data_IF_527037140135
#
_entry.id   IF_527037140135
#
_cell.length_a   1.000
_cell.length_b   1.000
_cell.length_c   1.000
_cell.angle_alpha   90.00
_cell.angle_beta   90.00
_cell.angle_gamma   90.00
#
_symmetry.space_group_name_H-M   'P 1'
#
loop_
_entity.id
_entity.type
_entity.pdbx_description
1 polymer ?
#
# COMPACT_ATOMS: atom_id res chain seq x y z
N UNK A 1 -2.02 2.71 -21.09
CA UNK A 1 -1.98 4.46 -20.91
C UNK A 1 -0.55 4.79 -20.82
N UNK A 2 -0.45 5.65 -21.55
CA UNK A 2 0.91 6.32 -21.74
C UNK A 2 0.72 7.73 -20.67
N UNK A 3 1.10 7.48 -19.51
CA UNK A 3 1.46 8.44 -18.40
C UNK A 3 2.65 9.45 -17.75
N UNK A 4 2.84 10.28 -19.22
CA UNK A 4 3.46 11.54 -19.08
C UNK A 4 4.35 11.81 -17.44
N UNK A 5 3.81 12.25 -16.46
CA UNK A 5 4.20 12.05 -15.10
C UNK A 5 5.45 10.84 -15.07
N UNK A 6 5.09 9.33 -15.44
CA UNK A 6 6.04 8.16 -15.59
C UNK A 6 7.21 8.35 -16.11
N UNK A 7 7.12 8.96 -17.47
CA UNK A 7 8.56 9.25 -18.41
C UNK A 7 9.29 10.63 -18.23
N UNK A 8 8.72 11.85 -17.20
CA UNK A 8 9.05 12.89 -16.43
C UNK A 8 9.64 12.99 -15.29
N UNK A 9 9.39 11.47 -14.49
CA UNK A 9 9.42 11.38 -12.82
C UNK A 9 11.13 11.25 -12.53
N UNK A 10 11.86 11.25 -11.59
CA UNK A 10 13.06 11.07 -11.11
C UNK A 10 13.18 9.60 -10.99
N UNK A 11 12.34 9.38 -10.40
CA UNK A 11 11.94 7.83 -9.78
C UNK A 11 10.82 7.33 -10.26
N UNK A 12 10.57 6.15 -10.81
CA UNK A 12 9.19 5.19 -10.59
C UNK A 12 9.24 4.10 -9.48
N UNK A 13 8.38 4.14 -8.77
CA UNK A 13 8.62 2.75 -7.37
C UNK A 13 7.93 2.14 -7.56
N UNK A 14 7.70 0.74 -7.56
CA UNK A 14 6.19 -0.61 -7.63
C UNK A 14 6.12 -0.99 -6.33
N UNK A 15 5.44 -0.93 -5.78
CA UNK A 15 5.09 -0.79 -4.36
C UNK A 15 4.30 -2.36 -4.41
N UNK A 16 5.19 -3.79 -4.36
CA UNK A 16 4.34 -5.09 -4.45
C UNK A 16 3.94 -5.32 -3.37
N UNK A 17 2.58 -6.10 -3.35
CA UNK A 17 2.11 -7.20 -2.23
C UNK A 17 2.85 -8.16 -2.31
N UNK A 18 2.95 -8.67 -1.30
CA UNK A 18 3.11 -10.27 -1.29
C UNK A 18 1.95 -11.04 -0.54
N UNK A 19 1.43 -12.00 -1.77
CA UNK A 19 0.22 -12.68 -1.07
C UNK A 19 0.64 -13.72 0.10
N UNK A 20 1.89 -14.13 0.43
CA UNK A 20 2.15 -15.30 1.04
C UNK A 20 2.72 -15.33 1.89
N UNK A 21 3.29 -14.05 2.31
CA UNK A 21 3.76 -13.09 3.65
C UNK A 21 3.35 -13.96 4.56
N UNK A 22 2.47 -14.51 5.24
CA UNK A 22 2.10 -15.24 6.27
C UNK A 22 3.03 -16.43 6.43
N UNK A 23 3.75 -17.25 5.23
CA UNK A 23 4.43 -18.89 5.57
C UNK A 23 5.82 -18.02 6.47
N UNK A 24 6.26 -17.35 6.20
CA UNK A 24 7.45 -16.14 6.83
C UNK A 24 7.19 -16.27 8.66
N UNK A 25 6.30 -16.49 9.03
CA UNK A 25 5.73 -16.46 10.53
C UNK A 25 6.73 -16.97 11.54
N UNK A 26 7.09 -17.82 11.13
CA UNK A 26 8.00 -18.53 12.16
C UNK A 26 9.50 -17.69 12.27
N UNK A 27 10.05 -17.35 11.19
CA UNK A 27 10.95 -16.44 11.06
C UNK A 27 11.09 -14.98 11.93
N UNK A 28 9.46 -14.33 11.50
CA UNK A 28 9.50 -12.88 11.76
C UNK A 28 8.88 -13.22 13.80
N UNK A 29 8.87 -13.89 13.73
CA UNK A 29 8.31 -14.29 15.52
C UNK A 29 9.51 -14.95 15.82
N UNK A 30 10.49 -15.45 15.46
CA UNK A 30 11.92 -15.90 16.28
C UNK A 30 12.12 -15.55 17.54
N UNK A 31 12.34 -14.22 17.56
CA UNK A 31 13.06 -13.62 18.67
C UNK A 31 11.79 -13.41 19.85
N UNK A 32 10.39 -14.34 19.42
CA UNK A 32 9.48 -13.78 20.36
C UNK A 32 9.54 -15.18 21.38
N UNK A 33 9.17 -14.66 22.88
CA UNK A 33 9.35 -15.80 23.92
C UNK A 33 8.51 -16.72 23.65
N UNK A 34 9.04 -18.54 23.94
CA UNK A 34 7.38 -19.38 24.19
C UNK A 34 6.69 -18.92 25.27
N UNK A 35 5.78 -19.60 25.60
CA UNK A 35 5.14 -20.36 24.06
C UNK A 35 3.91 -18.64 23.28
N UNK A 36 4.51 -17.50 23.29
CA UNK A 36 3.83 -16.52 22.37
C UNK A 36 4.46 -16.87 21.11
N UNK A 37 5.92 -17.27 20.90
CA UNK A 37 6.29 -17.58 19.35
C UNK A 37 4.77 -18.75 18.76
N UNK A 38 4.84 -19.77 19.33
CA UNK A 38 4.03 -20.85 18.90
C UNK A 38 2.54 -20.63 18.58
N UNK A 39 2.34 -19.74 19.74
CA UNK A 39 0.92 -19.11 19.41
C UNK A 39 0.51 -17.92 18.05
N UNK A 40 1.54 -16.99 18.65
CA UNK A 40 1.48 -16.18 16.75
C UNK A 40 1.67 -17.29 15.44
N UNK A 41 2.45 -17.90 15.28
CA UNK A 41 2.22 -18.64 14.54
C UNK A 41 1.81 -19.78 14.33
N UNK A 42 0.71 -19.77 14.91
CA UNK A 42 -0.64 -21.18 14.98
C UNK A 42 -1.96 -19.71 14.17
N UNK A 43 -1.82 -18.94 15.19
CA UNK A 43 -3.06 -17.54 14.90
C UNK A 43 -2.65 -16.98 13.43
N UNK A 44 -1.67 -17.04 12.80
CA UNK A 44 -1.23 -16.53 11.55
C UNK A 44 -1.81 -17.43 10.97
N UNK A 45 -1.11 -18.71 10.76
CA UNK A 45 -1.61 -20.02 10.39
C UNK A 45 -3.19 -20.11 10.06
N UNK A 46 -3.81 -20.21 10.92
CA UNK A 46 -5.45 -20.12 10.98
C UNK A 46 -5.98 -18.88 10.18
N UNK A 47 -5.70 -17.79 10.53
CA UNK A 47 -5.89 -16.76 9.73
C UNK A 47 -6.41 -16.59 8.14
N UNK A 48 -4.70 -16.89 7.98
CA UNK A 48 -4.26 -16.99 6.22
C UNK A 48 -4.63 -18.23 5.56
N UNK A 49 -4.16 -19.20 6.37
CA UNK A 49 -4.28 -20.91 5.92
C UNK A 49 -5.60 -20.65 5.18
N UNK A 50 -5.56 -20.78 3.68
CA UNK A 50 -6.99 -21.45 3.11
C UNK A 50 -7.86 -19.98 2.46
N UNK A 51 -7.49 -19.29 2.92
CA UNK A 51 -8.52 -17.78 2.68
C UNK A 51 -7.33 -16.87 1.73
N UNK A 52 -7.65 -16.92 0.36
CA UNK A 52 -6.38 -16.40 -0.26
C UNK A 52 -7.12 -14.68 -0.31
N UNK A 53 -8.51 -14.44 -0.31
CA UNK A 53 -9.45 -13.26 -0.52
C UNK A 53 -8.67 -12.58 0.78
N UNK A 54 -8.68 -12.97 2.07
CA UNK A 54 -8.36 -12.24 3.23
C UNK A 54 -6.65 -12.02 3.13
N UNK A 55 -5.69 -12.99 2.86
CA UNK A 55 -4.27 -12.54 2.49
C UNK A 55 -4.10 -11.73 1.42
N UNK A 56 -5.11 -11.95 0.55
CA UNK A 56 -4.81 -10.64 -0.55
C UNK A 56 -5.09 -9.47 -0.41
N UNK A 57 -5.99 -8.88 0.23
CA UNK A 57 -6.82 -7.87 1.09
C UNK A 57 -6.07 -7.51 2.05
N UNK A 58 -5.17 -8.19 3.03
CA UNK A 58 -4.39 -7.39 4.19
C UNK A 58 -2.95 -7.35 3.38
N UNK A 59 -2.41 -7.81 2.40
CA UNK A 59 -1.51 -7.55 1.25
C UNK A 59 -1.08 -6.39 0.61
N UNK A 60 -2.67 -6.13 0.24
CA UNK A 60 -2.58 -4.61 -0.12
C UNK A 60 -2.84 -3.47 0.84
N UNK A 61 -3.59 -4.03 2.05
CA UNK A 61 -3.66 -2.44 3.43
C UNK A 61 -2.08 -2.56 3.70
N UNK A 62 -1.48 -3.23 3.90
CA UNK A 62 -0.24 -3.55 4.18
C UNK A 62 1.04 -2.52 3.14
N UNK A 63 0.95 -3.19 1.66
CA UNK A 63 1.51 -2.23 1.02
C UNK A 63 0.76 -0.83 0.70
N UNK A 64 -0.61 -0.37 1.00
CA UNK A 64 -1.13 1.03 1.07
C UNK A 64 -0.39 2.15 1.55
N UNK A 65 -0.24 1.30 3.20
CA UNK A 65 0.09 1.94 4.44
C UNK A 65 1.59 2.30 4.20
N UNK A 66 2.47 1.47 3.60
CA UNK A 66 4.10 1.56 3.19
C UNK A 66 3.78 2.53 2.22
N UNK A 67 3.12 2.53 0.96
CA UNK A 67 3.44 3.96 0.20
C UNK A 67 2.90 4.90 0.37
N UNK A 68 2.28 5.02 1.43
CA UNK A 68 1.65 6.63 2.30
C UNK A 68 2.83 7.01 2.86
N UNK A 69 3.06 5.99 4.06
CA UNK A 69 4.64 6.17 4.70
C UNK A 69 5.79 7.01 3.44
N UNK A 70 6.03 6.11 2.33
CA UNK A 70 7.31 6.39 1.51
C UNK A 70 6.67 7.90 0.61
N UNK A 71 5.72 8.16 0.37
CA UNK A 71 5.26 9.12 0.05
C UNK A 71 5.62 10.54 1.52
N UNK A 72 5.28 10.45 2.37
CA UNK A 72 5.65 11.30 3.52
C UNK A 72 6.88 11.80 3.64
N UNK A 73 7.86 10.45 3.79
CA UNK A 73 8.88 10.82 4.09
C UNK A 73 9.90 10.98 2.71
N UNK A 74 9.30 10.69 1.78
CA UNK A 74 9.63 11.50 0.18
C UNK A 74 9.40 13.28 0.68
N UNK A 75 8.69 12.97 1.27
CA UNK A 75 7.71 14.78 1.14
C UNK A 75 8.55 15.67 1.90
N UNK A 76 9.11 14.91 3.30
CA UNK A 76 9.86 15.28 3.99
C UNK A 76 11.13 15.66 3.63
N UNK A 77 11.77 14.77 2.83
CA UNK A 77 12.71 15.41 1.91
C UNK A 77 13.15 16.55 0.36
N UNK A 78 11.74 16.86 0.50
CA UNK A 78 11.33 17.68 -0.82
C UNK A 78 11.51 17.27 -1.79
N UNK A 79 10.80 16.20 -2.00
CA UNK A 79 10.49 15.22 -3.21
C UNK A 79 8.95 15.36 -3.18
N UNK A 80 8.27 15.42 -4.86
CA UNK A 80 7.11 15.39 -4.50
C UNK A 80 6.63 14.10 -5.21
N UNK A 81 5.47 13.53 -4.66
CA UNK A 81 4.88 12.10 -5.44
C UNK A 81 3.91 11.97 -5.93
N UNK A 82 3.37 11.36 -6.99
CA UNK A 82 1.70 10.99 -7.58
C UNK A 82 2.04 9.26 -7.34
N UNK A 83 0.99 8.88 -6.26
CA UNK A 83 0.58 7.80 -6.49
C UNK A 83 -0.89 7.38 -7.23
N UNK A 84 -0.51 6.06 -8.42
CA UNK A 84 -1.20 5.82 -9.03
C UNK A 84 -1.35 4.44 -9.05
N UNK A 85 -2.89 3.94 -9.44
CA UNK A 85 -3.47 2.31 -10.12
C UNK A 85 -3.74 2.02 -11.27
N UNK A 86 -3.78 3.08 -11.98
CA UNK A 86 -4.30 2.91 -13.84
C UNK A 86 -3.33 2.44 -14.54
N UNK A 87 -2.52 1.15 -13.88
CA UNK A 87 -1.43 0.70 -14.76
C UNK A 87 -2.37 -0.65 -15.30
N UNK A 88 -1.63 -1.33 -16.41
CA UNK A 88 -1.32 -2.64 -16.66
C UNK A 88 -1.08 -3.54 -15.42
N UNK A 89 -1.55 -4.52 -14.75
CA UNK A 89 -0.91 -5.54 -13.54
C UNK A 89 0.26 -6.24 -14.09
N UNK A 90 -0.26 -6.92 -15.30
CA UNK A 90 0.42 -8.11 -15.73
C UNK A 90 1.66 -7.55 -16.74
N UNK A 91 1.81 -6.07 -17.44
CA UNK A 91 2.82 -5.58 -17.74
C UNK A 91 3.82 -4.93 -16.83
N UNK A 92 3.22 -4.58 -15.56
CA UNK A 92 4.52 -3.80 -14.79
C UNK A 92 4.92 -5.39 -13.89
N UNK A 93 3.93 -6.12 -13.46
CA UNK A 93 4.42 -7.38 -12.82
C UNK A 93 6.01 -7.66 -14.20
N UNK A 94 6.09 -7.94 -15.24
CA UNK A 94 6.89 -8.84 -16.29
C UNK A 94 7.90 -7.68 -16.21
N UNK A 95 8.14 -6.23 -16.48
CA UNK A 95 9.06 -5.62 -15.89
C UNK A 95 9.60 -5.32 -14.92
N UNK A 96 8.77 -5.54 -13.52
CA UNK A 96 9.33 -5.74 -12.20
C UNK A 96 9.99 -7.03 -12.09
N UNK A 97 9.99 -8.16 -12.87
CA UNK A 97 10.17 -9.74 -12.54
C UNK A 97 9.26 -10.49 -11.53
N UNK A 98 8.39 -9.80 -11.35
CA UNK A 98 7.01 -10.23 -10.24
C UNK A 98 7.38 -11.96 -10.19
N UNK A 99 7.05 -13.16 -9.43
CA UNK A 99 6.68 -13.76 -9.05
C UNK A 99 4.90 -14.17 -8.78
N UNK A 100 4.65 -15.26 -9.03
CA UNK A 100 3.16 -15.18 -8.93
C UNK A 100 2.11 -15.12 -7.48
N UNK A 101 3.51 -14.95 -6.37
CA UNK A 101 2.80 -14.82 -4.97
C UNK A 101 2.92 -13.03 -4.71
N UNK A 102 3.58 -12.26 -5.97
CA UNK A 102 3.25 -10.65 -5.37
C UNK A 102 2.32 -10.12 -6.45
N UNK A 103 1.80 -9.39 -5.95
CA UNK A 103 1.17 -8.11 -7.06
C UNK A 103 1.37 -6.91 -7.31
N UNK A 104 1.66 -6.29 -8.03
CA UNK A 104 1.80 -4.53 -8.06
C UNK A 104 0.65 -4.26 -7.36
N UNK A 105 0.57 -3.55 -6.15
CA UNK A 105 -0.41 -2.36 -5.41
C UNK A 105 -0.56 -1.37 -5.89
N UNK A 106 0.69 -0.84 -6.01
CA UNK A 106 0.43 0.66 -6.26
C UNK A 106 2.12 1.18 -7.19
N UNK A 107 2.15 2.24 -8.27
CA UNK A 107 3.15 2.58 -9.14
C UNK A 107 3.22 4.30 -8.07
N UNK A 108 3.89 4.08 -7.79
CA UNK A 108 4.44 5.55 -7.22
C UNK A 108 5.50 6.25 -7.55
N UNK A 109 4.99 7.43 -8.74
CA UNK A 109 6.02 8.69 -9.43
C UNK A 109 7.07 9.61 -8.57
N UNK A 110 8.16 10.09 -8.44
CA UNK A 110 8.95 10.76 -7.24
C UNK A 110 9.59 11.37 -8.04
N UNK A 111 9.22 12.98 -8.12
CA UNK A 111 10.36 14.17 -8.34
C UNK A 111 10.86 15.33 -7.46
N UNK A 112 11.04 16.05 -8.25
CA UNK A 112 11.14 17.47 -7.74
C UNK A 112 9.65 18.11 -8.71
N UNK A 113 8.81 18.32 -8.02
CA UNK A 113 7.27 18.90 -9.09
C UNK A 113 7.47 20.41 -9.09
N UNK A 114 6.85 20.41 -10.30
CA UNK A 114 6.39 21.60 -11.09
C UNK A 114 5.35 22.26 -10.08
N UNK A 115 4.90 23.35 -10.14
CA UNK A 115 3.84 24.30 -9.66
C UNK A 115 2.43 23.67 -10.52
N UNK A 116 1.35 23.55 -10.05
CA UNK A 116 0.41 22.60 -10.33
C UNK A 116 -0.30 23.60 -11.46
N UNK A 117 -0.66 23.56 -12.52
CA UNK A 117 -0.88 24.04 -14.01
C UNK A 117 -2.36 24.31 -13.38
N UNK A 118 -3.29 23.69 -12.61
CA UNK A 118 -4.38 23.73 -12.09
C UNK A 118 -4.90 23.94 -10.55
N UNK A 119 -5.96 24.24 -9.80
CA UNK A 119 -5.98 24.46 -8.75
C UNK A 119 -6.06 22.70 -8.16
N UNK A 120 -6.52 22.86 -6.61
CA UNK A 120 -6.32 21.53 -5.83
C UNK A 120 -7.84 20.96 -6.13
N UNK A 121 -8.28 19.91 -6.89
CA UNK A 121 -10.00 19.43 -7.01
C UNK A 121 -10.54 19.58 -5.12
N UNK A 122 -11.06 19.12 -5.74
CA UNK A 122 -12.52 19.39 -4.59
C UNK A 122 -12.21 18.03 -3.34
N UNK A 123 -12.30 18.47 -2.37
CA UNK A 123 -11.93 17.31 -1.17
C UNK A 123 -13.61 17.40 -0.65
N UNK A 124 -14.03 16.84 0.01
CA UNK A 124 -15.02 16.37 1.22
C UNK A 124 -15.09 17.07 2.50
N UNK A 125 -15.67 17.88 2.92
CA UNK A 125 -16.01 18.16 4.44
C UNK A 125 -15.24 17.14 5.31
N UNK A 126 -14.77 17.40 6.31
CA UNK A 126 -14.16 16.33 7.65
C UNK A 126 -15.56 15.79 7.81
N UNK A 127 -16.64 16.39 8.58
CA UNK A 127 -17.76 15.73 8.88
C UNK A 127 -18.96 15.00 8.07
N UNK A 128 -17.98 15.12 6.00
CA UNK A 128 -18.81 14.12 5.61
C UNK A 128 -18.33 12.56 5.11
N UNK A 129 -17.17 12.87 5.74
CA UNK A 129 -15.73 11.75 6.16
C UNK A 129 -15.78 10.82 7.25
N UNK A 130 -15.59 11.95 8.39
CA UNK A 130 -15.57 11.37 9.50
C UNK A 130 -16.65 11.30 10.42
N UNK A 131 -17.41 10.30 10.79
CA UNK A 131 -18.21 10.05 11.84
C UNK A 131 -18.16 9.49 13.09
N UNK A 132 -18.80 10.27 13.80
CA UNK A 132 -18.73 9.81 15.35
C UNK A 132 -19.67 8.81 15.66
N UNK A 133 -19.37 7.40 16.07
CA UNK A 133 -19.46 6.22 16.99
C UNK A 133 -19.86 5.41 15.63
N UNK A 134 -20.83 5.80 14.70
CA UNK A 134 -21.80 5.08 13.36
C UNK A 134 -21.60 5.83 12.44
N UNK A 135 -21.76 5.60 11.08
CA UNK A 135 -21.65 6.08 9.84
C UNK A 135 -22.84 6.96 9.50
N UNK A 136 -23.88 6.52 10.61
CA UNK A 136 -24.90 7.56 10.50
C UNK A 136 -24.86 8.41 11.62
N UNK A 137 -23.92 9.24 12.38
CA UNK A 137 -23.95 8.98 13.38
C UNK A 137 -23.11 10.85 12.76
N UNK A 138 -23.31 11.90 14.12
CA UNK A 138 -22.98 13.24 13.56
C UNK A 138 -21.50 13.22 12.72
N UNK A 139 -21.20 14.24 12.30
CA UNK A 139 -20.45 14.61 11.13
C UNK A 139 -19.35 15.42 12.35
N UNK A 140 -17.73 15.15 11.73
CA UNK A 140 -16.97 15.88 12.99
C UNK A 140 -16.60 17.13 12.26
N UNK A 141 -16.42 18.06 13.41
CA UNK A 141 -16.38 19.81 13.02
C UNK A 141 -15.34 20.05 12.54
#
# INVERSE_FOLDING_TARGET
MDQAQVENCGAAIVVCARLDAHVDAPTIFAQAPEPMRERMIGMTAQMYGGNAQFARDEAIRGASLASMTLMYAAKARGFDTGAMIGFNPQAVAEVAGLGDNYIPAMLIVMGRGTPPATPRGYRKPLGEVVKLERLDGAGLA
#
